data_IF_583079445325
#
_entry.id   IF_583079445325
#
_cell.length_a   1.000
_cell.length_b   1.000
_cell.length_c   1.000
_cell.angle_alpha   90.00
_cell.angle_beta   90.00
_cell.angle_gamma   90.00
#
_symmetry.space_group_name_H-M   'P 1'
#
loop_
_entity.id
_entity.type
_entity.pdbx_description
1 polymer ?
#
# COMPACT_ATOMS: atom_id res chain seq x y z
N UNK A 1 7.03 4.66 11.46
CA UNK A 1 6.96 4.78 10.33
C UNK A 1 5.53 3.99 10.04
N UNK A 2 4.29 4.95 9.90
CA UNK A 2 3.29 4.61 9.08
C UNK A 2 3.15 4.45 7.61
N UNK A 3 2.47 4.08 6.97
CA UNK A 3 1.57 3.52 5.76
C UNK A 3 0.51 4.71 5.45
N UNK A 4 0.35 5.08 4.45
CA UNK A 4 -0.44 6.01 4.06
C UNK A 4 -1.18 5.61 2.84
N UNK A 5 -2.24 5.44 2.59
CA UNK A 5 -2.89 4.74 2.20
C UNK A 5 -3.87 6.02 1.28
N UNK A 6 -3.37 6.33 -0.22
CA UNK A 6 -4.19 7.55 -0.67
C UNK A 6 -4.61 6.81 -1.56
N UNK A 7 -5.92 7.92 -1.93
CA UNK A 7 -6.85 7.76 -3.31
C UNK A 7 -6.26 8.18 -4.07
N UNK A 8 -6.18 7.10 -5.07
CA UNK A 8 -5.53 7.50 -6.24
C UNK A 8 -6.67 7.04 -7.79
N UNK A 9 -8.05 7.90 -8.33
CA UNK A 9 -8.54 7.99 -9.34
C UNK A 9 -9.78 8.19 -8.90
N UNK A 10 -10.54 9.22 -9.61
CA UNK A 10 -11.72 9.71 -9.60
C UNK A 10 -12.65 8.59 -9.87
N UNK A 11 -13.96 8.14 -8.79
CA UNK A 11 -15.27 7.55 -9.37
C UNK A 11 -16.32 8.96 -8.78
N UNK A 12 -16.64 9.83 -9.44
CA UNK A 12 -17.32 10.44 -8.78
C UNK A 12 -18.89 10.13 -8.14
N UNK A 13 -19.26 10.30 -7.35
CA UNK A 13 -20.61 10.67 -6.58
C UNK A 13 -21.71 9.76 -6.77
N UNK A 14 -21.69 8.63 -6.00
CA UNK A 14 -22.83 8.42 -4.71
C UNK A 14 -22.40 7.45 -3.20
N UNK A 15 -22.57 8.53 -2.51
CA UNK A 15 -22.33 8.69 -1.05
C UNK A 15 -21.22 7.68 -0.42
N UNK A 16 -20.39 8.75 -0.77
CA UNK A 16 -18.84 8.06 -0.24
C UNK A 16 -18.52 6.54 0.14
N UNK A 17 -18.67 5.71 -0.49
CA UNK A 17 -18.55 4.45 0.33
C UNK A 17 -16.14 3.99 -0.05
N UNK A 18 -16.13 5.16 0.17
CA UNK A 18 -14.78 4.91 0.04
C UNK A 18 -14.55 4.82 1.56
N UNK A 19 -13.04 3.79 1.87
CA UNK A 19 -12.41 3.93 2.90
C UNK A 19 -11.76 5.36 3.46
N UNK A 20 -12.52 5.59 4.60
CA UNK A 20 -11.42 7.22 5.23
C UNK A 20 -10.01 6.31 5.02
N UNK A 21 -9.54 7.76 4.84
CA UNK A 21 -7.59 7.57 4.66
C UNK A 21 -7.75 7.11 6.46
N UNK A 22 -6.39 6.16 6.34
CA UNK A 22 -6.14 5.62 7.45
C UNK A 22 -4.94 5.05 7.57
N UNK A 23 -4.02 5.16 8.54
CA UNK A 23 -2.49 4.81 8.74
C UNK A 23 -2.48 3.10 9.14
N UNK A 24 -1.69 2.57 8.67
CA UNK A 24 -1.20 1.10 8.88
C UNK A 24 0.09 0.92 9.67
N UNK A 25 0.26 0.27 10.57
CA UNK A 25 1.35 -0.27 11.14
C UNK A 25 1.85 -1.02 10.13
N UNK A 26 3.17 -0.73 10.21
CA UNK A 26 4.29 -1.74 9.32
C UNK A 26 4.03 -3.88 9.32
N UNK A 27 3.71 -4.02 10.41
CA UNK A 27 3.55 -5.28 11.07
C UNK A 27 2.10 -5.76 10.77
N UNK A 28 0.97 -4.63 10.50
CA UNK A 28 -0.41 -4.72 9.96
C UNK A 28 -0.20 -5.06 8.16
N UNK A 29 0.72 -4.52 7.84
CA UNK A 29 1.10 -4.94 6.04
C UNK A 29 2.29 -5.86 6.05
N UNK A 30 3.03 -6.46 6.68
CA UNK A 30 3.57 -7.53 6.77
C UNK A 30 2.22 -8.42 6.76
N UNK A 31 2.07 -8.80 7.84
CA UNK A 31 0.78 -9.80 7.99
C UNK A 31 0.27 -10.22 6.77
N UNK A 32 -0.42 -9.00 6.38
CA UNK A 32 -1.88 -8.69 5.22
C UNK A 32 -0.83 -9.27 3.70
N UNK A 33 0.19 -9.13 3.54
CA UNK A 33 1.33 -8.89 2.57
C UNK A 33 1.76 -10.68 2.45
N UNK A 34 1.79 -11.38 3.65
CA UNK A 34 2.51 -12.90 4.09
C UNK A 34 3.96 -12.60 4.46
N UNK A 35 4.16 -11.24 4.63
CA UNK A 35 5.48 -11.32 5.03
C UNK A 35 6.44 -9.67 3.76
N UNK A 36 5.56 -9.67 2.69
CA UNK A 36 5.68 -9.04 1.25
C UNK A 36 6.13 -9.93 0.33
N UNK A 37 5.76 -11.30 0.56
CA UNK A 37 6.38 -12.10 -0.08
C UNK A 37 6.05 -12.34 -1.68
N UNK A 38 7.07 -12.90 -2.47
CA UNK A 38 7.04 -12.45 -3.72
C UNK A 38 5.46 -13.30 -4.92
N UNK A 39 5.28 -13.87 -3.97
CA UNK A 39 4.08 -14.57 -4.82
C UNK A 39 2.67 -13.57 -4.95
N UNK A 40 2.55 -12.74 -3.67
CA UNK A 40 2.09 -11.14 -3.52
C UNK A 40 2.48 -9.99 -4.74
N UNK A 41 3.18 -10.12 -5.44
CA UNK A 41 3.92 -9.41 -6.42
C UNK A 41 3.02 -9.01 -7.50
N UNK A 42 2.22 -7.66 -7.58
CA UNK A 42 0.78 -7.62 -8.97
C UNK A 42 1.98 -6.56 -9.40
N UNK A 43 3.05 -5.59 -9.46
CA UNK A 43 3.75 -5.12 -10.49
C UNK A 43 4.79 -6.17 -11.20
N UNK A 44 4.76 -5.47 -12.65
CA UNK A 44 4.88 -6.21 -13.66
C UNK A 44 6.48 -6.68 -14.31
N UNK A 45 7.26 -5.42 -13.01
CA UNK A 45 8.50 -5.58 -13.47
C UNK A 45 9.46 -6.71 -12.14
N UNK A 46 8.32 -6.83 -11.29
CA UNK A 46 8.76 -8.35 -10.02
C UNK A 46 9.37 -7.32 -9.22
N UNK A 47 10.31 -7.89 -8.32
CA UNK A 47 11.06 -7.35 -7.06
C UNK A 47 12.40 -6.61 -7.95
N UNK A 48 12.98 -6.22 -9.33
CA UNK A 48 13.35 -5.81 -10.12
C UNK A 48 13.27 -4.07 -10.61
N UNK A 49 11.37 -4.29 -9.99
CA UNK A 49 10.79 -2.56 -10.27
C UNK A 49 11.36 -2.28 -9.30
N UNK A 50 11.87 -0.64 -9.52
CA UNK A 50 12.28 0.47 -8.94
C UNK A 50 11.06 0.72 -7.48
N UNK A 51 9.84 0.27 -7.95
CA UNK A 51 8.83 0.13 -6.50
C UNK A 51 8.04 -0.67 -6.87
N UNK A 52 7.73 -1.61 -6.35
CA UNK A 52 7.09 -3.15 -5.80
C UNK A 52 5.39 -2.63 -5.38
N UNK A 53 4.52 -3.40 -6.15
CA UNK A 53 3.52 -3.55 -5.22
C UNK A 53 3.10 -4.90 -5.17
N UNK A 54 2.07 -4.90 -4.30
CA UNK A 54 2.09 -6.26 -3.27
C UNK A 54 0.80 -6.12 -3.30
N UNK A 55 0.07 -7.51 -3.50
CA UNK A 55 -1.42 -7.34 -3.00
C UNK A 55 -1.28 -8.04 -1.46
N UNK A 56 -2.32 -7.52 -0.94
CA UNK A 56 -2.59 -8.27 0.58
C UNK A 56 -4.13 -8.43 1.04
N UNK A 57 -4.46 -8.66 2.21
CA UNK A 57 -5.25 -9.32 2.63
C UNK A 57 -5.52 -8.31 4.15
N UNK A 58 -6.13 -7.49 5.03
CA UNK A 58 -5.95 -7.07 5.99
C UNK A 58 -6.93 -8.50 6.51
N UNK A 59 -6.83 -8.41 7.93
CA UNK A 59 -8.18 -9.21 9.14
C UNK A 59 -9.09 -9.14 9.14
N UNK A 60 -9.54 -7.70 8.34
CA UNK A 60 -11.13 -7.23 8.22
C UNK A 60 -11.69 -8.00 6.72
N UNK A 61 -10.68 -8.87 6.23
CA UNK A 61 -11.01 -9.36 5.03
C UNK A 61 -10.69 -8.30 3.70
N UNK A 62 -10.30 -6.93 4.05
CA UNK A 62 -10.41 -5.97 2.80
C UNK A 62 -9.16 -6.14 2.10
N UNK A 63 -9.21 -6.35 0.64
CA UNK A 63 -8.08 -6.23 -0.32
C UNK A 63 -7.47 -5.16 -0.34
N UNK A 64 -6.11 -5.03 -0.26
CA UNK A 64 -5.29 -4.23 -0.35
C UNK A 64 -3.97 -4.08 -1.60
N UNK A 65 -3.56 -2.96 -1.59
CA UNK A 65 -2.70 -2.79 -2.29
C UNK A 65 -1.47 -2.00 -1.71
N UNK A 66 -0.37 -2.84 -1.04
CA UNK A 66 1.00 -2.08 -0.76
C UNK A 66 2.06 -1.61 -1.67
N UNK A 67 2.35 -0.32 -2.08
CA UNK A 67 3.57 -0.03 -2.53
C UNK A 67 4.87 0.39 -2.22
N UNK A 68 5.57 -0.52 -2.25
CA UNK A 68 6.61 0.08 -1.34
C UNK A 68 7.65 0.41 -2.20
N UNK A 69 8.45 1.80 -1.50
CA UNK A 69 9.16 2.83 -2.22
C UNK A 69 10.39 2.33 -1.67
N UNK A 70 11.34 2.17 -2.33
CA UNK A 70 12.73 2.34 -1.93
C UNK A 70 13.16 3.62 -0.93
N UNK A 71 14.04 3.47 -0.17
CA UNK A 71 14.63 4.28 1.02
C UNK A 71 15.20 5.62 0.32
N UNK A 72 15.48 5.32 -1.08
CA UNK A 72 16.52 6.22 -2.02
C UNK A 72 15.04 7.50 -2.89
N UNK A 73 14.15 6.78 -2.68
CA UNK A 73 12.89 7.23 -3.47
C UNK A 73 11.81 8.62 -2.36
N UNK A 74 12.10 8.28 -1.50
CA UNK A 74 11.54 9.19 -0.16
C UNK A 74 13.01 10.19 0.59
N UNK A 75 13.63 11.23 0.26
CA UNK A 75 14.78 11.12 1.31
C UNK A 75 14.22 12.08 2.93
N UNK A 76 13.12 12.73 2.42
CA UNK A 76 12.72 13.45 3.16
C UNK A 76 10.97 13.20 4.28
N UNK A 77 10.40 11.77 4.82
CA UNK A 77 9.39 11.59 5.38
C UNK A 77 8.25 12.33 5.56
N UNK A 78 8.43 13.35 5.66
CA UNK A 78 7.56 15.08 5.96
C UNK A 78 6.88 15.35 4.83
N UNK A 79 6.90 14.87 3.64
CA UNK A 79 6.36 14.89 2.29
C UNK A 79 5.11 14.36 1.93
N UNK A 80 4.97 13.42 3.03
CA UNK A 80 3.53 12.74 3.51
C UNK A 80 3.24 13.49 5.06
N UNK A 81 3.20 14.38 5.53
CA UNK A 81 2.68 14.57 6.53
C UNK A 81 1.27 15.76 6.30
#
# INVERSE_FOLDING_TARGET
>A
MGVRCSKNGVLSEAGSGLPVFREYSLDQLKAATSGFSRDNVVSEHGEKAPNVVFRGKLDDDHWIAVKRFNKSAWPDPRQFL
#
